data_IF_904239402432
#
_entry.id   IF_904239402432
#
_cell.length_a   1.000
_cell.length_b   1.000
_cell.length_c   1.000
_cell.angle_alpha   90.00
_cell.angle_beta   90.00
_cell.angle_gamma   90.00
#
_symmetry.space_group_name_H-M   'P 1'
#
loop_
_entity.id
_entity.type
_entity.pdbx_description
1 polymer ?
#
# COMPACT_ATOMS: atom_id res chain seq x y z
N UNK A 1 6.48 -17.97 1.22
CA UNK A 1 5.47 -18.19 2.54
C UNK A 1 5.25 -19.58 3.07
N UNK A 2 5.75 -21.02 2.39
CA UNK A 2 5.63 -22.07 2.90
C UNK A 2 6.60 -22.59 3.75
N UNK A 3 7.98 -21.93 3.26
CA UNK A 3 9.21 -21.85 4.81
C UNK A 3 9.16 -21.04 5.72
N UNK A 4 7.46 -19.78 5.45
CA UNK A 4 7.52 -18.84 6.73
C UNK A 4 6.46 -18.98 7.29
N UNK A 5 6.20 -19.96 7.78
CA UNK A 5 4.31 -19.92 8.00
C UNK A 5 3.85 -18.55 9.40
N UNK A 6 4.71 -18.11 9.78
CA UNK A 6 4.04 -16.73 10.71
C UNK A 6 4.19 -15.37 9.89
N UNK A 7 4.80 -15.38 9.25
CA UNK A 7 4.65 -14.52 8.02
C UNK A 7 3.16 -14.42 7.28
N UNK A 8 2.70 -12.74 7.09
CA UNK A 8 1.46 -12.11 6.62
C UNK A 8 2.24 -11.45 5.68
N UNK A 9 2.04 -11.79 3.98
CA UNK A 9 1.87 -10.77 2.92
C UNK A 9 0.92 -10.20 2.24
N UNK A 10 1.15 -8.92 2.07
CA UNK A 10 0.37 -8.09 1.34
C UNK A 10 0.68 -7.92 0.30
N UNK A 11 0.53 -8.23 -0.89
CA UNK A 11 0.20 -7.97 -2.06
C UNK A 11 -0.33 -6.77 -3.01
N UNK A 12 0.05 -5.75 -3.49
CA UNK A 12 -0.38 -4.41 -4.01
C UNK A 12 -0.56 -4.70 -5.56
N UNK A 13 -1.18 -5.26 -6.32
CA UNK A 13 -0.97 -5.14 -8.17
C UNK A 13 -1.13 -3.44 -8.39
N UNK A 14 -0.26 -3.47 -9.02
CA UNK A 14 -0.69 -1.95 -10.18
C UNK A 14 -1.13 -2.30 -11.59
N UNK A 15 -2.46 -1.74 -11.84
CA UNK A 15 -3.69 -1.68 -13.12
C UNK A 15 -3.49 -0.17 -13.55
N UNK A 16 -2.40 0.05 -13.75
CA UNK A 16 -2.16 1.51 -14.58
C UNK A 16 -2.80 1.65 -16.22
N UNK A 17 -3.03 0.48 -16.49
CA UNK A 17 -3.69 0.16 -18.00
C UNK A 17 -5.23 -0.07 -17.89
N UNK A 18 -5.90 -0.04 -16.57
CA UNK A 18 -7.22 -0.16 -16.30
C UNK A 18 -7.76 -1.76 -16.98
N UNK A 19 -7.04 -2.38 -17.05
CA UNK A 19 -7.34 -3.48 -17.41
C UNK A 19 -8.37 -4.75 -16.86
N UNK A 20 -9.10 -5.26 -17.47
CA UNK A 20 -9.85 -6.20 -16.51
C UNK A 20 -9.35 -7.20 -15.73
N UNK A 21 -9.68 -7.11 -14.26
CA UNK A 21 -9.30 -7.73 -12.92
C UNK A 21 -9.14 -9.33 -13.38
N UNK A 22 -9.71 -10.15 -13.82
CA UNK A 22 -9.29 -11.50 -14.39
C UNK A 22 -7.98 -11.54 -15.08
N UNK A 23 -7.66 -10.46 -15.45
CA UNK A 23 -5.79 -10.84 -16.24
C UNK A 23 -5.18 -11.14 -14.82
N UNK A 24 -5.46 -10.49 -13.97
CA UNK A 24 -4.54 -10.65 -12.58
C UNK A 24 -4.64 -12.05 -12.26
N UNK A 25 -5.62 -12.87 -12.04
CA UNK A 25 -6.25 -14.07 -11.55
C UNK A 25 -5.46 -15.53 -11.58
N UNK A 26 -4.84 -15.50 -12.78
CA UNK A 26 -4.42 -16.56 -13.30
C UNK A 26 -2.97 -16.68 -12.68
N UNK A 27 -1.95 -15.41 -12.80
CA UNK A 27 -0.79 -15.84 -11.92
C UNK A 27 -0.78 -16.42 -10.34
N UNK A 28 -1.43 -15.45 -9.63
CA UNK A 28 -2.59 -15.81 -8.32
C UNK A 28 -2.84 -17.24 -8.09
N UNK A 29 -3.31 -18.05 -8.69
CA UNK A 29 -4.04 -19.04 -9.02
C UNK A 29 -2.61 -20.72 -9.03
N UNK A 30 -1.89 -20.03 -10.44
CA UNK A 30 -0.94 -20.77 -10.92
C UNK A 30 0.18 -20.81 -9.95
N UNK A 31 0.41 -19.69 -8.94
CA UNK A 31 1.19 -19.62 -7.81
C UNK A 31 1.52 -20.78 -6.62
N UNK A 32 -0.37 -21.32 -6.49
CA UNK A 32 -0.66 -21.44 -5.47
C UNK A 32 -0.79 -20.72 -4.32
N UNK A 33 -0.71 -19.57 -4.32
CA UNK A 33 -1.10 -18.64 -3.24
C UNK A 33 -2.45 -18.26 -2.78
N UNK A 34 -3.85 -19.13 -3.78
CA UNK A 34 -4.92 -18.75 -3.69
C UNK A 34 -5.85 -19.88 -1.94
N UNK A 35 -4.94 -20.50 -1.55
CA UNK A 35 -5.03 -21.38 -0.33
C UNK A 35 -4.58 -20.54 0.94
N UNK A 36 -4.14 -19.73 0.97
CA UNK A 36 -3.43 -18.85 1.69
C UNK A 36 -3.97 -17.49 1.50
N UNK A 37 -5.04 -17.05 -0.19
CA UNK A 37 -5.74 -15.52 0.39
C UNK A 37 -6.72 -15.73 1.00
N UNK A 38 -6.42 -14.36 1.99
CA UNK A 38 -7.75 -13.51 2.86
C UNK A 38 -8.84 -12.94 1.65
N UNK A 39 -10.27 -13.35 2.31
CA UNK A 39 -10.94 -13.26 1.69
C UNK A 39 -11.84 -12.29 2.57
N UNK A 40 -12.04 -10.88 2.59
CA UNK A 40 -12.59 -9.69 3.23
C UNK A 40 -13.95 -10.05 3.68
N UNK A 41 -14.45 -10.48 5.31
CA UNK A 41 -15.70 -10.50 5.61
C UNK A 41 -16.84 -9.60 5.12
N UNK A 42 -16.44 -8.59 4.95
CA UNK A 42 -16.92 -7.27 4.49
C UNK A 42 -16.44 -6.39 3.67
N UNK A 43 -17.21 -5.50 2.72
CA UNK A 43 -16.64 -4.63 1.59
C UNK A 43 -17.36 -3.06 1.50
N UNK A 44 -17.01 -2.09 2.02
CA UNK A 44 -15.19 -1.97 2.30
C UNK A 44 -14.91 -2.34 3.90
N UNK A 45 -14.10 -2.78 4.61
CA UNK A 45 -13.75 -2.88 5.56
C UNK A 45 -13.25 -1.93 6.60
N UNK A 46 -13.98 -1.17 8.06
CA UNK A 46 -12.89 -0.39 8.32
C UNK A 46 -11.95 -1.01 8.75
N UNK A 47 -11.20 0.12 9.68
CA UNK A 47 -10.04 -0.43 11.00
C UNK A 47 -10.16 -1.79 11.57
N UNK A 48 -11.36 -1.51 12.44
CA UNK A 48 -11.79 -2.52 13.35
C UNK A 48 -12.31 -3.98 13.08
N UNK A 49 -12.14 -4.19 11.09
CA UNK A 49 -12.66 -5.70 11.13
C UNK A 49 -11.71 -5.95 10.46
N UNK A 50 -10.82 -5.85 9.97
CA UNK A 50 -9.16 -5.72 10.00
C UNK A 50 -8.81 -7.62 10.98
N UNK A 51 -8.64 -8.74 10.73
CA UNK A 51 -8.28 -9.42 11.65
C UNK A 51 -7.04 -9.15 11.88
N UNK A 52 -6.58 -9.57 13.65
CA UNK A 52 -5.33 -9.57 14.02
C UNK A 52 -4.53 -10.35 13.22
N UNK A 53 -3.05 -10.04 12.99
CA UNK A 53 -2.05 -10.81 12.08
C UNK A 53 -1.87 -12.50 12.80
N UNK A 54 -2.34 -12.15 14.00
CA UNK A 54 -2.28 -14.00 15.19
C UNK A 54 -3.52 -14.41 14.11
N UNK A 55 -4.69 -14.07 14.02
CA UNK A 55 -5.81 -14.97 13.55
C UNK A 55 -5.56 -15.10 12.10
N UNK A 56 -4.83 -14.26 11.17
CA UNK A 56 -4.59 -14.32 9.88
C UNK A 56 -3.24 -15.36 9.95
N UNK A 57 -2.76 -15.75 11.28
CA UNK A 57 -1.53 -16.63 11.21
C UNK A 57 -2.25 -18.18 11.02
N UNK A 58 -3.11 -18.15 12.28
CA UNK A 58 -3.63 -19.39 12.55
C UNK A 58 -4.89 -19.69 11.63
N UNK A 59 -5.75 -18.65 11.02
CA UNK A 59 -6.37 -19.11 10.18
C UNK A 59 -5.93 -19.78 8.97
N UNK A 60 -4.44 -19.72 8.80
CA UNK A 60 -3.65 -19.80 7.80
C UNK A 60 -4.00 -19.24 6.19
N UNK A 61 -4.54 -18.09 6.28
CA UNK A 61 -5.22 -16.76 5.21
C UNK A 61 -4.26 -15.70 5.65
N UNK A 62 -2.68 -15.66 5.09
CA UNK A 62 -1.93 -14.70 5.43
C UNK A 62 -1.47 -13.73 4.00
N UNK A 63 -2.01 -14.37 3.10
CA UNK A 63 -1.94 -13.33 1.71
C UNK A 63 -3.36 -12.53 1.91
N UNK A 64 -2.87 -10.82 1.64
CA UNK A 64 -4.03 -9.92 1.34
C UNK A 64 -3.82 -9.32 0.16
N UNK A 65 -4.60 -9.78 -0.78
CA UNK A 65 -4.44 -8.91 -2.07
C UNK A 65 -5.39 -7.81 -2.50
N UNK A 66 -4.62 -6.60 -2.74
CA UNK A 66 -5.20 -5.28 -3.14
C UNK A 66 -4.98 -5.25 -5.11
N UNK A 67 -5.68 -4.84 -5.71
CA UNK A 67 -5.83 -3.90 -6.89
C UNK A 67 -5.78 -2.42 -7.50
N UNK A 68 -5.01 -1.93 -7.37
CA UNK A 68 -5.23 -0.33 -7.65
C UNK A 68 -6.47 -0.26 -9.36
N UNK A 69 -7.25 0.70 -8.85
CA UNK A 69 -8.30 0.78 -9.89
C UNK A 69 -8.95 -0.52 -10.37
N UNK A 70 -10.10 -0.71 -10.68
CA UNK A 70 -10.82 -1.81 -11.46
C UNK A 70 -10.92 -2.93 -11.04
N UNK A 71 -11.27 -3.53 -9.27
CA UNK A 71 -10.85 -4.29 -9.24
C UNK A 71 -12.67 -4.44 -8.84
N UNK A 72 -13.19 -6.12 -8.98
CA UNK A 72 -14.23 -6.47 -8.99
C UNK A 72 -14.90 -7.18 -8.07
N UNK A 73 -14.75 -6.86 -7.17
CA UNK A 73 -14.99 -7.72 -5.75
C UNK A 73 -16.54 -8.61 -5.54
N UNK A 74 -17.36 -8.51 -6.48
CA UNK A 74 -18.49 -9.30 -6.86
C UNK A 74 -17.95 -10.76 -7.43
N UNK A 75 -17.08 -10.12 -8.90
CA UNK A 75 -16.51 -11.36 -9.49
C UNK A 75 -15.28 -11.71 -9.01
N UNK A 76 -14.59 -11.59 -7.98
CA UNK A 76 -13.38 -11.78 -7.33
C UNK A 76 -13.43 -11.44 -5.72
N UNK A 77 -13.64 -11.85 -5.14
CA UNK A 77 -14.04 -11.54 -3.31
C UNK A 77 -13.29 -11.11 -3.26
N UNK A 78 -11.78 -11.52 -3.53
CA UNK A 78 -10.72 -11.55 -2.53
C UNK A 78 -9.74 -10.65 -3.13
N UNK A 79 -9.75 -10.05 -4.40
CA UNK A 79 -9.22 -9.22 -5.13
C UNK A 79 -9.66 -7.93 -4.58
N UNK A 80 -9.09 -7.12 -3.43
CA UNK A 80 -9.76 -6.24 -2.41
C UNK A 80 -9.42 -4.99 -3.81
N UNK A 81 -10.26 -3.88 -3.75
CA UNK A 81 -10.05 -3.00 -4.39
C UNK A 81 -9.03 -2.03 -3.32
N UNK A 82 -8.00 -1.44 -4.01
CA UNK A 82 -6.88 -0.64 -3.13
C UNK A 82 -7.61 0.54 -1.71
N UNK A 83 -8.43 1.62 -2.91
CA UNK A 83 -8.66 2.84 -2.00
C UNK A 83 -10.05 2.54 -1.20
N UNK A 84 -10.87 1.79 -1.66
CA UNK A 84 -11.76 1.16 -0.40
C UNK A 84 -11.20 0.68 0.54
N UNK A 85 -10.13 0.24 0.81
CA UNK A 85 -9.42 -0.34 1.89
C UNK A 85 -8.49 0.23 2.64
N UNK A 86 -7.60 0.73 2.00
CA UNK A 86 -6.29 1.92 2.37
C UNK A 86 -6.37 3.37 1.74
N UNK A 87 -5.61 4.18 2.13
CA UNK A 87 -5.03 5.57 1.13
C UNK A 87 -3.66 5.55 1.30
N UNK A 88 -3.04 6.68 0.48
CA UNK A 88 -2.20 6.93 0.50
C UNK A 88 -1.52 8.37 0.49
N UNK A 89 -0.55 8.73 1.20
CA UNK A 89 0.53 9.99 0.78
C UNK A 89 0.83 9.95 -0.14
N UNK A 90 1.07 11.59 -0.41
CA UNK A 90 1.55 11.80 -1.85
C UNK A 90 2.24 10.91 -2.86
N UNK A 91 1.86 10.68 -3.91
CA UNK A 91 2.19 9.93 -4.71
C UNK A 91 3.39 10.13 -5.59
N UNK A 92 4.67 9.62 -6.03
CA UNK A 92 5.98 10.04 -6.34
C UNK A 92 6.22 11.68 -6.14
N UNK A 93 6.69 11.68 -4.55
CA UNK A 93 6.84 12.89 -4.02
C UNK A 93 7.95 13.29 -4.24
N UNK A 94 8.14 14.41 -4.65
CA UNK A 94 9.34 15.63 -4.71
C UNK A 94 9.75 16.14 -3.39
N UNK A 95 8.79 15.92 -2.51
CA UNK A 95 9.55 16.57 -1.30
C UNK A 95 9.76 15.78 -0.24
N UNK A 96 10.99 16.20 0.13
CA UNK A 96 11.65 15.48 0.88
C UNK A 96 11.26 15.36 2.52
N UNK A 97 10.12 15.85 2.86
CA UNK A 97 9.54 16.14 4.31
C UNK A 97 8.82 14.35 3.94
N UNK A 98 8.42 14.09 3.04
CA UNK A 98 7.35 13.25 2.85
C UNK A 98 5.96 13.67 3.91
N UNK A 99 4.86 14.56 3.80
CA UNK A 99 4.04 15.03 4.47
C UNK A 99 3.24 13.98 4.61
N UNK A 100 2.84 13.20 5.90
CA UNK A 100 1.77 12.41 6.08
C UNK A 100 0.53 12.83 5.94
N UNK A 101 0.11 13.67 4.50
CA UNK A 101 -1.45 14.09 4.18
C UNK A 101 -1.70 12.91 2.74
N UNK A 102 -3.41 12.34 3.42
CA UNK A 102 -3.89 11.82 2.87
C UNK A 102 -4.36 12.15 0.98
N UNK A 103 -3.79 11.62 0.02
CA UNK A 103 -3.79 12.50 -1.25
C UNK A 103 -4.33 11.50 -2.31
N UNK A 104 -4.44 10.07 -1.81
CA UNK A 104 -5.21 8.58 -2.66
C UNK A 104 -6.08 8.08 -1.81
N UNK A 105 -7.48 8.08 -1.80
CA UNK A 105 -8.10 8.54 -3.12
C UNK A 105 -8.32 9.92 -3.20
N UNK A 106 -8.25 10.68 -4.29
CA UNK A 106 -9.06 12.24 -3.94
C UNK A 106 -10.05 12.87 -2.97
N UNK A 107 -10.23 13.65 -2.31
CA UNK A 107 -11.25 14.07 -1.31
C UNK A 107 -11.71 12.93 -0.47
N UNK A 108 -11.01 12.12 -0.06
CA UNK A 108 -11.52 11.02 1.46
C UNK A 108 -11.53 12.13 2.55
N UNK A 109 -12.91 12.03 3.13
CA UNK A 109 -13.47 12.42 4.47
C UNK A 109 -12.36 11.77 5.51
N UNK A 110 -12.01 12.83 6.07
CA UNK A 110 -10.97 12.94 7.15
C UNK A 110 -11.25 11.71 8.41
N UNK A 111 -12.74 11.20 8.33
CA UNK A 111 -13.66 10.46 9.42
C UNK A 111 -12.94 9.00 8.89
N UNK A 112 -13.43 8.86 7.59
CA UNK A 112 -13.31 7.74 6.47
C UNK A 112 -11.63 7.38 6.38
N UNK A 113 -10.63 8.46 6.56
CA UNK A 113 -9.00 8.05 6.26
C UNK A 113 -8.57 7.60 8.07
N UNK A 114 -9.24 8.06 9.03
CA UNK A 114 -8.80 7.31 10.22
C UNK A 114 -9.58 6.21 10.67
N UNK A 115 -10.51 5.79 9.96
CA UNK A 115 -11.13 4.64 9.83
C UNK A 115 -11.29 3.42 9.01
N UNK A 116 -9.53 3.97 8.13
CA UNK A 116 -8.97 2.62 6.98
C UNK A 116 -7.69 2.43 7.44
N UNK A 117 -6.88 1.28 6.64
CA UNK A 117 -5.58 0.93 6.63
C UNK A 117 -4.70 2.46 5.53
N UNK A 118 -3.51 2.45 5.86
CA UNK A 118 -2.94 3.89 4.97
C UNK A 118 -1.25 3.32 4.83
N UNK A 119 -0.97 3.67 3.33
CA UNK A 119 0.66 2.88 2.89
C UNK A 119 0.85 4.59 2.63
N UNK A 120 2.43 5.15 2.88
CA UNK A 120 2.95 5.68 2.96
C UNK A 120 4.53 5.87 1.70
N UNK A 121 4.13 6.31 0.72
CA UNK A 121 4.64 6.80 -0.21
C UNK A 121 6.23 7.30 0.20
N UNK A 122 7.20 6.61 -0.11
CA UNK A 122 8.68 6.80 0.69
C UNK A 122 9.62 6.23 -0.58
N UNK A 123 9.41 7.20 -1.88
CA UNK A 123 10.65 6.97 -2.82
C UNK A 123 10.84 8.77 -3.18
N UNK A 124 11.85 9.44 -2.85
CA UNK A 124 12.40 10.30 -3.20
C UNK A 124 12.09 10.99 -4.67
N UNK A 125 11.66 11.57 -5.69
CA UNK A 125 11.67 11.80 -6.79
C UNK A 125 12.24 13.34 -6.82
N UNK A 126 13.55 13.43 -8.12
CA UNK A 126 13.85 14.93 -8.37
C UNK A 126 12.81 15.04 -9.80
N UNK A 127 12.38 16.42 -10.19
CA UNK A 127 11.74 16.49 -11.35
C UNK A 127 12.55 17.23 -12.18
N UNK A 128 12.78 16.77 -13.70
CA UNK A 128 13.75 17.65 -14.38
C UNK A 128 12.99 17.82 -15.66
N UNK A 129 12.81 19.00 -16.07
CA UNK A 129 12.71 19.70 -17.31
C UNK A 129 13.91 19.21 -17.98
N UNK A 130 13.64 18.40 -19.08
CA UNK A 130 14.57 17.98 -20.50
C UNK A 130 13.98 18.15 -21.80
N UNK A 131 13.96 19.10 -22.52
CA UNK A 131 13.20 19.04 -23.89
C UNK A 131 11.75 19.53 -23.96
N UNK A 132 11.37 20.08 -23.05
CA UNK A 132 9.71 20.63 -22.49
C UNK A 132 9.27 18.83 -22.07
N UNK A 133 10.04 18.35 -21.51
CA UNK A 133 9.25 16.74 -21.06
C UNK A 133 9.43 16.97 -19.96
N UNK A 134 8.63 16.82 -19.03
CA UNK A 134 8.35 17.28 -17.49
C UNK A 134 8.52 15.88 -16.95
N UNK A 135 10.00 14.83 -16.36
CA UNK A 135 9.74 13.88 -16.32
C UNK A 135 10.60 13.41 -14.58
N UNK A 136 9.87 12.72 -13.82
CA UNK A 136 10.47 12.05 -12.44
C UNK A 136 11.01 11.12 -12.79
N UNK A 137 12.48 11.38 -12.39
CA UNK A 137 13.49 10.35 -11.92
C UNK A 137 13.61 10.79 -10.43
N UNK A 138 14.17 8.81 -9.70
CA UNK A 138 14.25 8.82 -8.48
C UNK A 138 15.94 9.73 -8.11
N UNK A 139 15.56 10.36 -6.88
CA UNK A 139 16.54 10.70 -6.20
C UNK A 139 17.84 9.52 -5.82
N UNK A 140 18.55 9.40 -6.13
CA UNK A 140 19.36 8.40 -5.67
C UNK A 140 20.83 8.85 -5.10
N UNK A 141 20.66 10.55 -5.05
CA UNK A 141 21.64 10.69 -4.50
C UNK A 141 21.38 11.24 -2.94
N UNK A 142 20.31 10.78 -2.49
CA UNK A 142 20.00 10.73 -1.30
C UNK A 142 19.37 9.40 -0.42
N UNK A 143 19.71 8.44 -1.40
CA UNK A 143 19.40 7.13 -0.41
C UNK A 143 19.54 6.92 0.67
N UNK A 144 20.67 7.47 1.49
CA UNK A 144 21.50 7.10 2.42
C UNK A 144 20.46 7.86 3.73
N UNK A 145 20.03 9.15 3.50
CA UNK A 145 19.44 9.73 4.03
C UNK A 145 17.47 9.38 3.82
N UNK A 146 17.44 9.17 2.79
CA UNK A 146 15.93 8.52 2.61
C UNK A 146 15.73 7.07 3.15
N UNK A 147 16.76 6.34 3.17
CA UNK A 147 16.19 5.04 3.72
C UNK A 147 16.93 4.99 5.04
N UNK A 148 17.47 5.76 6.24
CA UNK A 148 17.91 5.94 7.21
C UNK A 148 16.76 5.73 8.28
N UNK A 149 16.46 5.60 9.49
CA UNK A 149 16.00 5.46 10.59
C UNK A 149 15.37 6.60 11.26
N UNK A 150 16.67 7.73 11.24
CA UNK A 150 16.46 8.91 11.81
C UNK A 150 17.08 10.23 11.16
N UNK A 151 16.74 11.31 11.01
CA UNK A 151 16.96 12.88 10.59
C UNK A 151 16.08 12.89 9.37
N UNK A 152 16.21 14.19 8.94
CA UNK A 152 15.43 14.80 7.92
C UNK A 152 15.32 13.82 6.31
N UNK A 153 13.98 13.70 5.99
CA UNK A 153 13.45 13.02 5.06
C UNK A 153 13.47 11.51 5.38
N UNK A 154 14.08 10.76 6.54
CA UNK A 154 14.33 9.51 6.60
C UNK A 154 12.90 8.94 7.13
N UNK A 155 12.76 7.34 6.41
CA UNK A 155 12.14 6.56 6.68
C UNK A 155 11.61 6.73 7.90
N UNK A 156 12.26 6.53 8.92
CA UNK A 156 12.14 6.11 10.29
C UNK A 156 11.11 7.82 11.08
N UNK A 157 11.82 8.47 10.65
CA UNK A 157 10.92 10.09 10.28
C UNK A 157 9.39 9.83 10.36
N UNK A 158 9.64 9.76 9.18
CA UNK A 158 7.77 9.58 8.43
C UNK A 158 7.10 8.36 9.19
N UNK A 159 7.33 7.79 9.33
CA UNK A 159 7.11 6.62 10.16
C UNK A 159 6.56 6.97 11.53
N UNK A 160 7.54 7.67 12.18
CA UNK A 160 7.01 8.17 13.18
C UNK A 160 5.80 9.23 12.93
N UNK A 161 5.92 10.15 12.37
CA UNK A 161 5.14 11.39 12.23
C UNK A 161 3.75 10.69 11.84
N UNK A 162 3.75 10.08 11.27
CA UNK A 162 2.74 9.59 10.37
C UNK A 162 1.68 8.65 11.31
N UNK A 163 2.23 7.77 12.38
CA UNK A 163 1.84 7.04 13.55
C UNK A 163 1.86 7.77 14.26
N UNK A 164 2.05 8.99 14.43
CA UNK A 164 1.70 10.03 15.30
C UNK A 164 0.08 10.48 15.20
N UNK A 165 -0.04 10.75 14.05
CA UNK A 165 -0.66 12.21 13.45
C UNK A 165 -2.32 10.67 12.88
N UNK A 166 -2.20 9.47 12.83
CA UNK A 166 -3.66 8.63 12.82
C UNK A 166 -3.36 8.47 13.83
N UNK A 167 -2.52 7.87 14.90
CA UNK A 167 -2.27 6.87 16.14
C UNK A 167 -2.48 5.56 15.63
N UNK A 168 -1.99 5.12 14.09
CA UNK A 168 -1.97 3.84 13.86
C UNK A 168 -0.75 3.39 13.16
N UNK A 169 -0.28 2.30 13.45
CA UNK A 169 1.21 1.56 12.53
C UNK A 169 0.48 2.11 11.27
N UNK A 170 1.64 1.62 10.24
CA UNK A 170 1.35 2.34 8.52
C UNK A 170 1.14 0.04 8.49
N UNK A 171 0.37 -0.05 7.68
CA UNK A 171 0.69 -0.85 6.94
C UNK A 171 2.19 -0.94 6.40
N UNK A 172 3.30 -2.17 6.53
CA UNK A 172 4.59 -2.13 6.07
C UNK A 172 4.85 -2.36 4.98
N UNK A 173 4.19 -1.79 4.34
CA UNK A 173 4.54 -1.49 2.56
C UNK A 173 5.12 -0.37 2.08
N UNK A 174 6.51 0.08 2.37
CA UNK A 174 6.66 0.92 1.58
C UNK A 174 7.33 0.66 0.23
N UNK A 175 6.15 1.49 -0.81
CA UNK A 175 6.72 1.11 -2.02
C UNK A 175 8.29 1.79 -2.35
N UNK A 176 9.19 1.07 -2.60
CA UNK A 176 10.51 1.21 -2.58
C UNK A 176 10.69 1.29 -3.97
N UNK A 177 10.70 2.07 -4.94
CA UNK A 177 11.36 1.88 -6.62
C UNK A 177 12.69 1.89 -6.54
#
# INVERSE_FOLDING_TARGET
>A
MKAHPYDVVTILMGNSDYVDPGNFTAPVQNSGLMDLVYTPAKIPMALDDWPTLSNMIFSGKRAVMFLDYQANQTAYPWLMDEFSQLWETPFSPTDRDFPCDVQRPPDLAANDAKNRLYMANHNLNIQMDVLNLDLLIPNTALLNETNNVTGYGSLGLMASNCTSKFSLPSCRSAKVS
#
